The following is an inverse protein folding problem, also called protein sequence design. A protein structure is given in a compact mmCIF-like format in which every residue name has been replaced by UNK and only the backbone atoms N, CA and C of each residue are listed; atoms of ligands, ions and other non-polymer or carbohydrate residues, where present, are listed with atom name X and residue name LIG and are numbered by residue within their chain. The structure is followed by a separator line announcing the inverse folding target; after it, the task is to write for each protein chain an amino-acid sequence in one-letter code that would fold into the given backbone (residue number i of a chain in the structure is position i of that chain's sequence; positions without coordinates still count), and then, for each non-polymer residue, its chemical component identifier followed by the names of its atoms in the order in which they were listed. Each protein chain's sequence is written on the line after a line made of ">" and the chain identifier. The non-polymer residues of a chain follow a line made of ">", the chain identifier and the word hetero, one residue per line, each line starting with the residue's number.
data_IF_060422522904
#
_entry.id   IF_060422522904
#
_cell.length_a   1.000
_cell.length_b   1.000
_cell.length_c   1.000
_cell.angle_alpha   90.00
_cell.angle_beta   90.00
_cell.angle_gamma   90.00
#
_symmetry.space_group_name_H-M   'P 1'
#
loop_
_entity.id
_entity.type
_entity.pdbx_description
1 polymer ?
#
# COMPACT_ATOMS: atom_id res chain seq x y z
N UNK A 1 10.63 -28.73 9.68
CA UNK A 1 12.86 -28.75 9.86
C UNK A 1 12.57 -27.04 9.92
N UNK A 2 13.28 -26.21 10.53
CA UNK A 2 13.44 -25.15 10.80
C UNK A 2 15.23 -24.76 9.98
N UNK A 3 15.84 -26.31 9.65
CA UNK A 3 16.94 -26.28 8.97
C UNK A 3 17.33 -26.11 7.87
N UNK A 4 15.85 -26.06 6.68
CA UNK A 4 15.79 -26.45 5.72
C UNK A 4 14.71 -25.26 5.30
N UNK A 5 14.33 -24.38 5.14
CA UNK A 5 13.08 -23.52 4.98
C UNK A 5 12.81 -23.09 3.63
N UNK A 6 11.67 -24.43 2.95
CA UNK A 6 11.45 -23.94 1.63
C UNK A 6 10.74 -22.59 1.31
N UNK A 7 11.30 -21.88 0.50
CA UNK A 7 10.20 -20.40 0.48
C UNK A 7 9.82 -20.40 -1.17
N UNK A 8 8.85 -20.05 -1.47
CA UNK A 8 7.95 -20.14 -2.65
C UNK A 8 8.04 -18.55 -3.07
N UNK A 9 8.67 -17.73 -4.45
CA UNK A 9 8.43 -16.93 -4.68
C UNK A 9 6.98 -16.27 -4.31
N UNK A 10 6.77 -15.08 -4.16
CA UNK A 10 5.55 -14.06 -3.89
C UNK A 10 5.06 -14.04 -4.98
N UNK A 11 4.06 -14.60 -5.45
CA UNK A 11 2.98 -14.40 -6.75
C UNK A 11 1.86 -13.39 -6.86
N UNK A 12 2.03 -12.35 -7.44
CA UNK A 12 1.27 -11.44 -7.50
C UNK A 12 -0.09 -11.11 -7.89
N UNK A 13 -1.64 -10.85 -6.98
CA UNK A 13 -2.65 -10.96 -7.32
C UNK A 13 -2.63 -9.48 -8.25
N UNK A 14 -3.35 -10.10 -9.79
CA UNK A 14 -3.43 -9.31 -10.52
C UNK A 14 -4.88 -9.00 -9.89
N UNK A 15 -5.78 -9.31 -9.40
CA UNK A 15 -7.30 -9.20 -9.93
C UNK A 15 -8.04 -8.66 -8.23
N UNK A 16 -6.50 -8.70 -7.29
CA UNK A 16 -6.53 -8.62 -5.82
C UNK A 16 -7.88 -6.94 -5.70
N UNK A 17 -8.57 -6.91 -5.07
CA UNK A 17 -9.46 -5.67 -5.19
C UNK A 17 -9.71 -4.99 -3.84
N UNK A 18 -8.98 -5.37 -2.79
CA UNK A 18 -8.82 -4.70 -1.19
C UNK A 18 -7.36 -4.22 -1.19
N UNK A 19 -7.42 -2.93 -1.15
CA UNK A 19 -6.26 -2.08 -0.91
C UNK A 19 -6.20 -1.85 1.12
N UNK A 20 -4.95 -1.47 1.41
CA UNK A 20 -4.04 -1.98 2.78
C UNK A 20 -4.17 -0.65 3.16
N UNK A 21 -4.72 0.49 4.15
CA UNK A 21 -4.42 1.52 5.03
C UNK A 21 -3.67 0.82 6.13
N UNK A 22 -2.41 1.60 6.66
CA UNK A 22 -1.93 1.52 7.59
C UNK A 22 -1.90 3.19 8.07
N UNK A 23 -2.20 3.21 9.29
CA UNK A 23 -2.60 4.41 11.14
C UNK A 23 -3.80 5.03 10.42
N UNK A 24 -4.43 4.64 9.38
CA UNK A 24 -6.15 5.51 9.25
C UNK A 24 -6.27 6.36 10.35
N UNK A 25 -6.22 6.46 11.25
CA UNK A 25 -6.11 7.31 12.23
C UNK A 25 -5.45 8.60 12.32
N UNK A 26 -4.29 8.97 11.55
CA UNK A 26 -3.88 9.98 11.30
C UNK A 26 -4.76 10.76 10.13
N UNK A 27 -5.72 10.07 9.43
CA UNK A 27 -6.41 11.25 8.78
C UNK A 27 -7.98 10.86 8.44
N UNK A 28 -8.61 10.82 9.59
CA UNK A 28 -10.26 10.34 10.00
C UNK A 28 -10.63 10.76 8.33
N UNK A 29 -10.80 11.52 7.51
CA UNK A 29 -11.70 12.35 6.82
C UNK A 29 -10.97 11.34 5.34
N UNK A 30 -9.86 10.39 5.31
CA UNK A 30 -9.65 9.34 4.26
C UNK A 30 -10.35 8.37 4.35
N UNK A 31 -10.97 7.71 5.83
CA UNK A 31 -12.14 6.89 5.67
C UNK A 31 -13.55 7.39 5.10
N UNK A 32 -14.33 8.23 4.94
CA UNK A 32 -15.19 8.97 4.56
C UNK A 32 -15.20 8.59 2.75
N UNK A 33 -13.68 9.41 2.39
CA UNK A 33 -13.54 9.49 0.98
C UNK A 33 -13.13 8.09 0.60
N UNK A 34 -12.58 6.85 0.89
CA UNK A 34 -12.76 6.03 0.73
C UNK A 34 -14.02 5.02 0.65
N UNK A 35 -15.03 5.41 1.69
CA UNK A 35 -16.10 4.30 1.35
C UNK A 35 -16.82 4.98 0.24
N UNK A 36 -16.95 6.42 0.02
CA UNK A 36 -17.65 7.45 -0.88
C UNK A 36 -17.18 6.50 -2.55
N UNK A 37 -16.08 6.19 -2.44
CA UNK A 37 -15.91 5.43 -3.42
C UNK A 37 -15.18 4.22 -3.84
N UNK A 38 -16.10 3.46 -2.74
CA UNK A 38 -16.11 2.39 -2.91
C UNK A 38 -15.22 1.30 -2.93
N UNK A 39 -13.90 2.24 -2.20
CA UNK A 39 -12.68 0.97 -1.99
C UNK A 39 -12.44 0.64 -1.09
N UNK A 40 -12.59 -0.68 -1.23
CA UNK A 40 -12.35 -1.68 0.03
C UNK A 40 -11.03 -1.44 0.26
N UNK A 41 -10.70 -1.74 2.10
CA UNK A 41 -9.66 -1.39 2.76
C UNK A 41 -9.60 -2.31 3.31
N UNK A 42 -8.05 -2.82 4.15
CA UNK A 42 -7.93 -3.24 5.91
C UNK A 42 -6.46 -2.30 6.47
N UNK A 43 -6.26 -3.01 7.63
CA UNK A 43 -4.89 -2.70 7.75
C UNK A 43 -4.25 -4.33 8.30
N UNK A 44 -3.47 -4.17 8.01
CA UNK A 44 -2.25 -5.62 8.48
C UNK A 44 -1.64 -5.00 9.96
N UNK A 45 -1.80 -3.70 10.06
CA UNK A 45 -0.61 -3.74 11.93
C UNK A 45 0.64 -3.05 11.51
N UNK A 46 1.07 -3.80 10.35
CA UNK A 46 2.93 -3.36 10.34
C UNK A 46 2.90 -2.97 8.90
N UNK A 47 3.63 -2.03 8.83
CA UNK A 47 3.92 -1.41 7.56
C UNK A 47 5.33 -2.06 6.89
N UNK A 48 5.62 -2.49 7.39
CA UNK A 48 6.90 -3.82 6.78
C UNK A 48 5.97 -4.70 5.98
N UNK A 49 4.96 -5.34 6.61
CA UNK A 49 4.96 -6.49 6.25
C UNK A 49 3.56 -5.80 5.07
N UNK A 50 2.74 -4.79 4.91
CA UNK A 50 1.98 -4.23 4.27
C UNK A 50 3.14 -3.77 3.09
N UNK A 51 3.97 -4.06 2.98
CA UNK A 51 4.95 -3.35 2.05
C UNK A 51 5.63 -4.51 1.16
N UNK A 52 5.72 -5.40 1.74
CA UNK A 52 6.63 -6.55 1.48
C UNK A 52 5.52 -7.80 0.17
N UNK A 53 4.26 -7.44 0.94
CA UNK A 53 3.00 -7.53 0.20
C UNK A 53 1.89 -6.79 -0.64
N UNK A 54 2.82 -5.91 -1.18
CA UNK A 54 1.72 -4.88 -1.53
C UNK A 54 1.57 -5.45 -3.02
N UNK A 55 2.12 -6.03 -3.87
CA UNK A 55 1.80 -6.46 -5.36
C UNK A 55 0.14 -7.60 -5.07
N UNK A 56 0.10 -7.69 -3.90
CA UNK A 56 -1.03 -8.64 -3.83
C UNK A 56 -2.44 -8.03 -3.24
N UNK A 57 -1.91 -6.57 -3.24
CA UNK A 57 -3.52 -5.86 -3.24
C UNK A 57 -3.29 -4.61 -4.33
N UNK A 58 -4.78 -4.33 -4.09
CA UNK A 58 -5.27 -3.05 -5.65
C UNK A 58 -4.11 -1.70 -4.91
N UNK A 59 -4.11 -1.70 -3.73
CA UNK A 59 -3.25 -0.20 -3.49
C UNK A 59 -2.87 -0.56 -1.72
N UNK A 60 -1.86 -0.12 -1.38
CA UNK A 60 -1.52 0.16 -0.03
C UNK A 60 -0.64 2.01 0.17
N UNK A 61 -1.56 1.97 0.92
CA UNK A 61 -1.32 3.36 1.80
C UNK A 61 -0.81 3.63 3.25
N UNK A 62 0.33 4.09 3.33
CA UNK A 62 0.83 3.94 4.68
C UNK A 62 1.19 5.63 4.95
N UNK A 63 -0.10 6.38 5.89
CA UNK A 63 0.14 7.26 6.35
C UNK A 63 1.39 7.42 7.75
N UNK A 64 1.87 8.81 7.82
CA UNK A 64 3.06 9.41 8.46
C UNK A 64 4.18 8.83 7.99
N UNK A 65 5.72 9.57 8.79
CA UNK A 65 6.75 8.96 8.19
C UNK A 65 7.10 7.68 8.30
N UNK A 66 6.99 7.18 6.98
CA UNK A 66 8.23 5.65 6.69
C UNK A 66 9.43 6.15 6.60
N UNK A 67 9.83 5.06 7.45
CA UNK A 67 11.45 5.11 7.26
C UNK A 67 11.63 4.06 6.14
N UNK A 68 13.00 5.11 5.55
CA UNK A 68 13.56 5.22 4.11
C UNK A 68 13.76 3.60 3.93
N UNK A 69 13.96 2.61 5.31
CA UNK A 69 14.83 1.53 4.51
C UNK A 69 13.82 0.77 4.01
N UNK A 70 12.56 0.96 4.43
CA UNK A 70 11.45 -0.44 3.59
C UNK A 70 10.86 0.45 2.13
N UNK A 71 11.16 1.49 1.72
CA UNK A 71 10.71 2.29 0.60
C UNK A 71 11.53 1.44 -0.63
N UNK A 72 12.74 1.44 -0.31
CA UNK A 72 13.98 1.29 -1.49
C UNK A 72 14.05 -0.53 -1.54
N UNK A 73 13.41 -1.40 -0.72
CA UNK A 73 13.15 -2.89 -0.95
C UNK A 73 12.03 -3.41 -1.76
N UNK A 74 11.00 -2.28 -1.27
CA UNK A 74 9.33 -2.33 -2.25
C UNK A 74 9.67 -1.83 -3.41
N UNK A 75 10.22 -0.82 -4.02
CA UNK A 75 10.92 -0.38 -5.09
C UNK A 75 11.34 -1.38 -5.94
N UNK A 76 12.29 -2.20 -5.72
CA UNK A 76 13.27 -3.16 -6.21
C UNK A 76 12.24 -4.19 -6.95
N UNK A 77 11.51 -4.75 -5.46
CA UNK A 77 10.73 -6.21 -5.82
C UNK A 77 9.58 -5.81 -6.82
N UNK A 78 8.81 -4.85 -7.10
CA UNK A 78 8.07 -4.34 -7.79
C UNK A 78 7.90 -3.29 -8.54
N UNK A 79 8.55 -3.99 -10.38
CA UNK A 79 8.46 -3.04 -11.17
C UNK A 79 7.14 -2.20 -12.03
N UNK A 80 6.50 -2.83 -11.57
CA UNK A 80 4.82 -2.69 -11.82
C UNK A 80 4.05 -1.85 -11.21
N UNK A 81 4.35 -1.46 -10.11
CA UNK A 81 3.34 -0.69 -9.04
C UNK A 81 3.85 0.66 -9.52
N UNK A 82 2.66 1.86 -9.53
CA UNK A 82 2.65 2.98 -9.33
C UNK A 82 2.71 3.68 -7.43
N UNK A 83 4.14 4.54 -7.43
CA UNK A 83 4.45 4.68 -5.95
C UNK A 83 4.07 6.35 -6.45
N UNK A 84 3.92 7.04 -5.26
CA UNK A 84 4.15 8.41 -4.72
C UNK A 84 4.42 7.81 -3.16
N UNK A 85 5.31 8.99 -2.90
CA UNK A 85 5.93 9.22 -1.66
C UNK A 85 6.13 10.32 -1.09
N UNK A 86 5.91 10.93 0.02
CA UNK A 86 6.31 12.56 0.54
C UNK A 86 6.75 12.23 2.04
N UNK A 87 6.58 13.13 3.29
CA UNK A 87 7.06 13.30 4.64
C UNK A 87 6.03 12.55 5.43
N UNK A 88 4.44 12.68 4.37
CA UNK A 88 3.19 12.58 5.24
C UNK A 88 2.54 11.06 4.62
N UNK A 89 2.61 10.99 3.57
CA UNK A 89 2.97 9.38 3.25
C UNK A 89 3.49 8.77 2.34
N UNK A 90 3.13 7.00 2.12
CA UNK A 90 3.70 6.42 1.16
C UNK A 90 2.45 5.52 0.28
N UNK A 91 2.20 5.60 -1.29
CA UNK A 91 1.56 5.38 -1.92
C UNK A 91 1.83 4.08 -2.65
N UNK A 92 1.25 3.29 -2.84
CA UNK A 92 1.96 2.30 -4.08
C UNK A 92 0.51 1.90 -3.99
N UNK A 93 0.22 1.38 -5.72
CA UNK A 93 -0.37 0.64 -6.48
C UNK A 93 -0.69 0.37 -7.27
N UNK A 94 -1.38 -1.16 -8.37
CA UNK A 94 -1.26 -2.01 -9.63
C UNK A 94 -1.98 -1.07 -10.47
N UNK A 95 -3.22 -0.21 -9.83
CA UNK A 95 -4.16 0.60 -10.87
C UNK A 95 -4.03 1.69 -10.81
N UNK A 96 -3.52 2.01 -12.30
CA UNK A 96 -3.59 3.29 -12.40
C UNK A 96 -4.66 5.09 -11.70
N UNK A 97 -6.02 4.17 -12.27
CA UNK A 97 -6.96 4.92 -11.53
C UNK A 97 -6.97 5.10 -9.93
N UNK A 98 -7.29 3.65 -9.61
CA UNK A 98 -7.26 3.72 -7.87
C UNK A 98 -5.68 4.65 -7.32
N UNK A 99 -4.67 4.63 -7.97
CA UNK A 99 -3.71 5.84 -7.81
C UNK A 99 -3.81 6.96 -8.30
N UNK A 100 -4.64 7.65 -9.32
CA UNK A 100 -4.76 8.84 -9.22
C UNK A 100 -5.78 9.60 -8.34
N UNK A 101 -7.06 8.82 -7.42
CA UNK A 101 -8.10 9.28 -7.21
C UNK A 101 -7.53 9.42 -6.09
N UNK A 102 -6.98 8.25 -5.12
CA UNK A 102 -5.99 8.46 -3.93
C UNK A 102 -5.33 9.65 -4.01
N UNK A 103 -4.59 10.01 -4.60
CA UNK A 103 -3.46 10.72 -4.92
C UNK A 103 -3.87 12.10 -5.07
N UNK A 104 -5.04 13.08 -5.82
CA UNK A 104 -5.58 13.68 -6.03
C UNK A 104 -6.53 14.10 -4.13
N UNK A 105 -6.22 12.98 -3.85
CA UNK A 105 -7.23 13.44 -2.62
C UNK A 105 -5.97 13.54 -1.44
N UNK A 106 -5.28 12.85 -1.43
CA UNK A 106 -4.14 13.16 -0.35
C UNK A 106 -2.90 15.02 -0.86
N UNK A 107 -3.10 14.96 -1.83
CA UNK A 107 -2.74 16.58 -2.33
C UNK A 107 -3.41 17.48 -2.01
N UNK A 108 -4.63 17.12 -1.59
CA UNK A 108 -5.76 18.29 -1.85
C UNK A 108 -6.07 18.91 0.04
N UNK A 109 -5.39 18.16 0.58
CA UNK A 109 -5.76 17.88 2.44
C UNK A 109 -4.36 17.66 2.90
#
# INVERSE_FOLDING_TARGET
>A
NLSDPKYSPLTPNLFSKIGIVEKISLYPELLDFLTKNQLKFRSLGATALSLAYASYFSFVLILGKTRIFDTVAALTIHQNLYIEKNENFLLLSQDKKIFDIILEFLKNN
#
